data_IF_507937776461
#
_entry.id   IF_507937776461
#
_cell.length_a   1.000
_cell.length_b   1.000
_cell.length_c   1.000
_cell.angle_alpha   90.00
_cell.angle_beta   90.00
_cell.angle_gamma   90.00
#
_symmetry.space_group_name_H-M   'P 1'
#
loop_
_entity.id
_entity.type
_entity.pdbx_description
1 polymer ?
#
# COMPACT_ATOMS: atom_id res chain seq x y z
N UNK A 1 -4.91 -2.22 0.41
CA UNK A 1 -4.93 -3.75 0.87
C UNK A 1 -6.53 -4.44 1.19
N UNK A 2 -6.94 -5.28 0.48
CA UNK A 2 -8.14 -6.02 0.92
C UNK A 2 -7.46 -6.58 2.23
N UNK A 3 -9.46 -6.75 2.81
CA UNK A 3 -9.17 -6.95 4.35
C UNK A 3 -10.02 -8.04 4.36
N UNK A 4 -9.76 -8.97 4.90
CA UNK A 4 -10.31 -10.78 5.67
C UNK A 4 -11.09 -10.31 6.81
N UNK A 5 -12.70 -10.16 6.65
CA UNK A 5 -12.90 -9.68 7.91
C UNK A 5 -13.48 -10.89 8.77
N UNK A 6 -12.74 -11.10 9.95
CA UNK A 6 -12.82 -12.07 11.14
C UNK A 6 -13.66 -11.22 12.01
N UNK A 7 -14.68 -12.15 13.01
CA UNK A 7 -15.29 -11.57 13.72
C UNK A 7 -14.57 -11.93 15.40
N UNK A 8 -14.51 -10.58 16.38
CA UNK A 8 -13.93 -11.27 17.32
C UNK A 8 -14.03 -11.90 18.33
N UNK A 9 -15.31 -12.82 18.12
CA UNK A 9 -15.81 -13.79 18.77
C UNK A 9 -15.84 -15.38 17.70
N UNK A 10 -14.98 -15.29 16.88
CA UNK A 10 -15.03 -16.27 15.73
C UNK A 10 -14.29 -17.07 16.16
N UNK A 11 -13.49 -16.71 16.89
CA UNK A 11 -11.85 -18.04 17.49
C UNK A 11 -12.83 -18.67 18.58
N UNK A 12 -13.66 -18.32 19.06
CA UNK A 12 -14.50 -18.96 20.20
C UNK A 12 -15.51 -19.67 19.74
N UNK A 13 -15.94 -19.81 18.53
CA UNK A 13 -17.18 -20.52 18.04
C UNK A 13 -17.21 -21.57 17.63
N UNK A 14 -18.33 -22.21 18.08
CA UNK A 14 -18.33 -23.79 18.40
C UNK A 14 -17.78 -24.79 17.39
N UNK A 15 -18.04 -24.08 15.55
CA UNK A 15 -17.66 -24.70 14.55
C UNK A 15 -16.12 -24.85 14.65
N UNK A 16 -15.38 -23.52 15.10
CA UNK A 16 -13.96 -23.38 14.45
C UNK A 16 -13.53 -24.31 16.06
N UNK A 17 -13.87 -24.22 17.37
CA UNK A 17 -12.97 -25.09 17.93
C UNK A 17 -13.57 -26.61 17.37
N UNK A 18 -14.64 -27.05 16.75
CA UNK A 18 -14.50 -28.61 16.30
C UNK A 18 -13.65 -28.57 15.26
N UNK A 19 -13.49 -27.56 14.29
CA UNK A 19 -12.32 -27.71 13.13
C UNK A 19 -10.84 -28.23 13.97
N UNK A 20 -10.74 -27.41 14.83
CA UNK A 20 -9.18 -26.88 16.02
C UNK A 20 -8.31 -25.89 14.95
N UNK A 21 -7.33 -25.89 15.36
CA UNK A 21 -6.65 -24.65 14.97
C UNK A 21 -6.04 -24.60 13.86
N UNK A 22 -5.14 -25.94 13.19
CA UNK A 22 -5.12 -26.14 12.47
C UNK A 22 -6.01 -26.02 10.84
N UNK A 23 -6.81 -26.27 11.16
CA UNK A 23 -8.20 -26.03 10.09
C UNK A 23 -8.79 -24.48 10.14
N UNK A 24 -8.74 -23.89 10.75
CA UNK A 24 -9.03 -22.80 11.57
C UNK A 24 -7.77 -21.90 10.90
N UNK A 25 -6.45 -22.33 11.02
CA UNK A 25 -5.45 -21.42 10.29
C UNK A 25 -5.47 -21.46 8.55
N UNK A 26 -5.71 -22.07 8.57
CA UNK A 26 -6.28 -23.22 6.85
C UNK A 26 -7.22 -21.86 6.33
N UNK A 27 -8.58 -22.19 7.18
CA UNK A 27 -9.38 -21.34 6.63
C UNK A 27 -9.57 -19.64 6.67
N UNK A 28 -8.43 -19.36 7.69
CA UNK A 28 -8.13 -18.08 7.67
C UNK A 28 -7.37 -17.23 5.88
N UNK A 29 -6.57 -18.35 6.33
CA UNK A 29 -5.41 -18.17 4.84
C UNK A 29 -6.14 -18.47 3.66
N UNK A 30 -7.23 -18.94 3.45
CA UNK A 30 -8.01 -19.44 2.76
C UNK A 30 -9.00 -18.00 2.25
N UNK A 31 -9.43 -17.56 3.08
CA UNK A 31 -10.41 -16.08 3.11
C UNK A 31 -9.41 -15.43 2.73
N UNK A 32 -8.28 -14.92 3.34
CA UNK A 32 -7.53 -13.50 2.96
C UNK A 32 -6.98 -14.07 1.24
N UNK A 33 -6.69 -15.28 0.55
CA UNK A 33 -6.61 -14.99 -0.57
C UNK A 33 -7.83 -15.08 -1.66
N UNK A 34 -9.06 -15.51 -0.88
CA UNK A 34 -10.51 -14.92 -1.65
C UNK A 34 -10.57 -13.51 -2.16
N UNK A 35 -10.04 -12.41 -0.29
CA UNK A 35 -10.19 -11.04 -0.54
C UNK A 35 -9.22 -10.46 -1.51
N UNK A 36 -7.95 -11.14 -1.61
CA UNK A 36 -6.98 -10.31 -2.48
C UNK A 36 -7.41 -10.77 -4.09
N UNK A 37 -7.62 -12.42 -4.16
CA UNK A 37 -7.83 -12.44 -5.80
C UNK A 37 -9.84 -12.14 -6.24
N UNK A 38 -10.38 -11.70 -5.68
CA UNK A 38 -11.56 -11.11 -5.75
C UNK A 38 -12.67 -12.10 -6.01
N UNK A 39 -12.77 -13.46 -5.33
CA UNK A 39 -12.77 -14.71 -5.95
C UNK A 39 -14.36 -15.11 -5.12
N UNK A 40 -14.98 -14.15 -4.06
CA UNK A 40 -16.08 -14.15 -3.16
C UNK A 40 -16.48 -15.18 -2.34
N UNK A 41 -14.85 -15.72 -2.23
CA UNK A 41 -15.35 -16.90 -0.76
C UNK A 41 -14.90 -18.48 -2.11
N UNK A 42 -15.01 -18.46 -2.89
CA UNK A 42 -14.37 -19.60 -3.66
C UNK A 42 -13.25 -19.98 -4.04
N UNK A 43 -12.55 -20.91 -3.26
CA UNK A 43 -10.75 -21.39 -3.54
C UNK A 43 -11.13 -22.59 -4.35
N UNK A 44 -10.12 -22.44 -5.58
CA UNK A 44 -9.84 -23.13 -6.33
C UNK A 44 -8.93 -24.77 -5.79
N UNK A 45 -9.41 -26.01 -6.05
CA UNK A 45 -8.46 -26.83 -5.79
C UNK A 45 -7.10 -27.08 -5.83
N UNK A 46 -6.79 -25.89 -6.70
CA UNK A 46 -5.27 -26.37 -6.42
C UNK A 46 -4.48 -25.07 -5.75
N UNK A 47 -5.09 -23.80 -5.53
CA UNK A 47 -4.85 -23.26 -4.41
C UNK A 47 -5.09 -23.90 -2.86
N UNK A 48 -6.44 -24.93 -2.48
CA UNK A 48 -6.16 -25.69 -1.31
C UNK A 48 -5.49 -26.30 -0.86
N UNK A 49 -4.87 -27.04 -1.92
CA UNK A 49 -3.64 -27.49 -1.96
C UNK A 49 -2.52 -27.87 -1.28
N UNK A 50 -2.50 -26.07 -2.14
CA UNK A 50 -1.20 -25.25 -1.60
C UNK A 50 -1.30 -24.88 0.15
N UNK A 51 -2.89 -24.56 0.17
CA UNK A 51 -2.78 -24.16 1.63
C UNK A 51 -2.93 -25.22 2.85
N UNK A 52 -3.42 -26.19 2.42
CA UNK A 52 -3.27 -27.57 3.50
C UNK A 52 -3.46 -28.83 3.05
N UNK A 53 -3.60 -29.39 3.65
CA UNK A 53 -3.60 -31.18 3.30
C UNK A 53 -4.99 -31.47 2.86
N UNK A 54 -5.86 -32.47 2.13
CA UNK A 54 -7.00 -32.72 1.99
C UNK A 54 -7.89 -32.54 3.74
N UNK A 55 -6.99 -33.74 4.47
CA UNK A 55 -7.59 -33.73 5.61
C UNK A 55 -7.74 -32.94 6.16
N UNK A 56 -7.12 -31.70 6.17
CA UNK A 56 -7.47 -30.11 6.83
C UNK A 56 -8.91 -29.69 5.91
N UNK A 57 -8.98 -30.26 4.83
CA UNK A 57 -10.70 -29.76 4.34
C UNK A 57 -11.56 -30.12 4.79
N UNK A 58 -11.37 -31.57 4.77
CA UNK A 58 -12.54 -31.84 5.58
C UNK A 58 -12.72 -31.80 6.63
N UNK A 59 -12.04 -31.75 8.02
CA UNK A 59 -12.49 -31.07 9.00
C UNK A 59 -13.06 -29.62 8.94
N UNK A 60 -13.05 -28.69 7.77
CA UNK A 60 -13.58 -27.52 8.09
C UNK A 60 -15.47 -28.30 6.96
N UNK A 61 -15.49 -28.88 6.24
CA UNK A 61 -16.78 -29.28 5.52
C UNK A 61 -17.37 -29.84 6.48
N UNK A 62 -16.91 -30.79 7.60
CA UNK A 62 -17.32 -31.68 8.72
C UNK A 62 -17.94 -29.82 9.52
N UNK A 63 -17.34 -29.54 10.00
CA UNK A 63 -17.45 -28.40 10.87
C UNK A 63 -18.44 -27.19 10.15
N UNK A 64 -18.73 -27.01 9.04
CA UNK A 64 -19.50 -26.25 8.30
C UNK A 64 -19.43 -24.66 8.01
N UNK A 65 -17.86 -24.49 7.93
CA UNK A 65 -17.10 -23.24 7.80
C UNK A 65 -16.41 -23.39 5.86
N UNK A 66 -16.88 -24.30 5.31
CA UNK A 66 -16.81 -24.32 4.29
C UNK A 66 -17.75 -25.52 3.73
N UNK A 67 -18.32 -25.43 2.46
CA UNK A 67 -18.70 -26.30 1.59
C UNK A 67 -18.27 -26.81 -0.01
N UNK A 68 -18.15 -28.05 -0.53
CA UNK A 68 -17.61 -28.25 -1.04
C UNK A 68 -18.25 -27.70 -2.69
N UNK A 69 -17.36 -27.19 -3.59
CA UNK A 69 -18.28 -26.38 -4.54
C UNK A 69 -17.47 -27.42 -5.66
N UNK A 70 -18.01 -27.05 -6.80
CA UNK A 70 -17.29 -27.48 -8.66
C UNK A 70 -15.96 -26.98 -8.43
N UNK A 71 -15.15 -27.73 -8.63
CA UNK A 71 -13.41 -27.82 -8.80
C UNK A 71 -13.08 -26.68 -7.36
N UNK A 72 -13.42 -26.58 -6.60
CA UNK A 72 -12.60 -26.24 -5.35
C UNK A 72 -13.65 -26.27 -3.90
N UNK A 73 -13.21 -25.46 -2.90
CA UNK A 73 -14.23 -24.97 -2.13
C UNK A 73 -15.05 -23.60 -1.73
N UNK A 74 -16.29 -23.74 -1.52
CA UNK A 74 -16.57 -22.02 -1.27
C UNK A 74 -16.93 -22.12 0.27
N UNK A 75 -16.50 -21.10 0.49
CA UNK A 75 -16.58 -20.38 2.18
C UNK A 75 -18.19 -20.15 2.64
N UNK A 76 -18.48 -20.47 3.68
CA UNK A 76 -19.53 -20.21 4.14
C UNK A 76 -20.21 -19.18 4.35
N UNK A 77 -20.71 -18.31 4.22
CA UNK A 77 -21.71 -16.89 4.57
C UNK A 77 -20.16 -15.91 4.28
N UNK A 78 -19.50 -16.27 3.16
CA UNK A 78 -18.37 -14.86 2.86
C UNK A 78 -18.73 -13.59 2.61
N UNK A 79 -19.84 -13.53 1.66
CA UNK A 79 -20.48 -12.44 1.65
C UNK A 79 -21.08 -11.82 2.35
N UNK A 80 -21.56 -12.10 3.49
CA UNK A 80 -22.41 -11.66 4.18
C UNK A 80 -21.42 -10.62 5.20
N UNK A 81 -20.37 -11.34 5.84
CA UNK A 81 -19.17 -10.44 5.84
C UNK A 81 -18.42 -9.56 5.34
N UNK A 82 -17.62 -9.92 4.26
CA UNK A 82 -16.76 -9.46 3.60
C UNK A 82 -17.44 -8.60 1.79
N UNK A 83 -16.75 -7.50 1.61
CA UNK A 83 -17.89 -6.91 0.22
C UNK A 83 -16.96 -7.83 -0.90
N UNK A 84 -17.95 -7.57 -1.81
CA UNK A 84 -18.20 -8.70 -2.49
C UNK A 84 -16.98 -8.20 -3.78
N UNK A 85 -16.55 -9.07 -4.92
CA UNK A 85 -15.65 -8.53 -5.74
C UNK A 85 -16.17 -7.39 -6.43
N UNK A 86 -17.33 -7.36 -7.05
CA UNK A 86 -17.57 -5.67 -7.59
C UNK A 86 -17.35 -4.67 -6.54
N UNK A 87 -18.18 -4.76 -5.48
CA UNK A 87 -18.07 -3.45 -4.62
C UNK A 87 -16.60 -3.12 -4.27
N UNK A 88 -15.26 -4.57 -4.06
CA UNK A 88 -14.15 -4.22 -3.79
C UNK A 88 -13.66 -3.50 -5.19
N UNK A 89 -13.95 -3.95 -6.46
CA UNK A 89 -13.07 -3.10 -7.93
C UNK A 89 -13.42 -1.82 -7.69
N UNK A 90 -14.69 -1.27 -7.32
CA UNK A 90 -15.44 -0.22 -7.90
C UNK A 90 -14.42 0.67 -6.82
N UNK A 91 -14.47 -0.07 -5.47
CA UNK A 91 -13.69 1.00 -4.39
C UNK A 91 -12.10 1.01 -5.38
N UNK A 92 -11.15 -0.20 -5.37
CA UNK A 92 -10.02 -0.07 -5.80
C UNK A 92 -9.88 1.01 -7.01
N UNK A 93 -10.97 1.17 -8.07
CA UNK A 93 -10.97 2.54 -8.75
C UNK A 93 -10.91 3.63 -8.34
N UNK A 94 -11.77 4.00 -7.48
CA UNK A 94 -12.20 5.23 -7.07
C UNK A 94 -11.01 5.62 -6.35
N UNK A 95 -10.53 4.63 -5.46
CA UNK A 95 -9.12 5.14 -5.05
C UNK A 95 -7.74 5.40 -5.47
N UNK A 96 -7.83 4.79 -6.71
CA UNK A 96 -6.88 4.95 -7.79
C UNK A 96 -7.29 6.03 -8.46
N UNK A 97 -8.53 6.59 -9.36
CA UNK A 97 -8.64 8.31 -9.59
C UNK A 97 -8.30 8.65 -8.60
N UNK A 98 -8.52 8.64 -7.55
CA UNK A 98 -8.10 10.03 -6.13
C UNK A 98 -6.98 9.66 -6.35
N UNK A 99 -6.04 9.12 -6.53
CA UNK A 99 -4.56 9.07 -6.35
C UNK A 99 -4.26 9.45 -7.65
N UNK A 100 -4.26 9.51 -8.72
CA UNK A 100 -4.45 9.96 -9.77
C UNK A 100 -4.13 11.27 -9.73
N UNK A 101 -5.81 12.16 -9.55
CA UNK A 101 -5.98 13.38 -9.20
C UNK A 101 -5.00 14.34 -8.01
N UNK A 102 -4.70 14.06 -6.63
CA UNK A 102 -3.75 14.00 -6.27
C UNK A 102 -1.97 14.15 -6.93
N UNK A 103 -1.96 13.37 -7.73
CA UNK A 103 -0.93 13.30 -8.02
C UNK A 103 -0.03 14.19 -9.29
N UNK A 104 -1.41 14.51 -9.94
CA UNK A 104 -1.82 15.35 -11.05
C UNK A 104 -1.63 17.16 -10.33
N UNK A 105 -2.33 17.50 -8.91
CA UNK A 105 -2.74 18.73 -8.68
C UNK A 105 -1.21 18.71 -7.83
N UNK A 106 -0.36 17.43 -6.81
CA UNK A 106 0.85 17.82 -6.26
C UNK A 106 1.92 17.93 -8.07
N UNK A 107 1.93 17.76 -8.46
CA UNK A 107 2.79 17.84 -9.88
C UNK A 107 2.75 19.44 -10.38
N UNK A 108 1.45 19.59 -10.46
CA UNK A 108 1.25 21.36 -10.72
C UNK A 108 1.92 22.36 -10.12
N UNK A 109 1.65 22.03 -8.14
CA UNK A 109 2.47 22.32 -7.46
C UNK A 109 3.39 22.90 -7.18
N UNK A 110 4.42 21.57 -7.61
CA UNK A 110 5.73 21.63 -7.38
C UNK A 110 6.29 22.12 -8.70
N UNK A 111 5.52 21.91 -10.02
CA UNK A 111 6.50 22.71 -10.77
C UNK A 111 6.29 24.25 -10.72
N UNK A 112 4.99 24.48 -10.18
CA UNK A 112 4.78 26.57 -9.66
C UNK A 112 6.49 26.44 -9.14
N UNK A 113 6.74 25.54 -7.63
CA UNK A 113 7.64 26.07 -7.18
C UNK A 113 9.12 25.96 -7.71
N UNK A 114 9.32 24.72 -8.37
CA UNK A 114 10.53 25.03 -9.26
C UNK A 114 11.19 25.86 -9.66
N UNK A 115 9.67 26.86 -10.87
CA UNK A 115 9.46 27.58 -11.83
C UNK A 115 10.07 29.12 -11.09
N UNK A 116 9.63 29.37 -9.40
CA UNK A 116 9.45 30.61 -8.93
C UNK A 116 10.99 30.46 -8.31
N UNK A 117 11.17 29.50 -7.91
CA UNK A 117 12.74 29.62 -7.50
C UNK A 117 13.69 29.66 -8.61
N UNK A 118 13.73 28.96 -9.35
CA UNK A 118 14.52 29.30 -11.04
C UNK A 118 14.46 30.92 -11.41
N UNK A 119 12.92 31.50 -11.64
CA UNK A 119 13.22 33.07 -12.18
C UNK A 119 13.92 33.53 -10.88
N UNK A 120 13.27 33.48 -9.20
CA UNK A 120 14.12 34.10 -8.34
C UNK A 120 16.14 33.98 -8.41
N UNK A 121 16.46 32.83 -8.97
CA UNK A 121 17.75 32.50 -8.99
C UNK A 121 18.50 33.42 -10.22
N UNK A 122 18.33 33.28 -11.16
CA UNK A 122 18.27 34.63 -12.56
C UNK A 122 18.35 36.13 -12.08
N UNK A 123 17.81 36.63 -11.30
CA UNK A 123 17.46 37.79 -10.72
C UNK A 123 18.51 37.75 -9.58
N UNK A 124 19.33 37.32 -8.80
CA UNK A 124 20.24 37.19 -7.99
C UNK A 124 21.46 36.72 -8.68
N UNK A 125 21.72 36.20 -9.76
CA UNK A 125 22.97 36.08 -10.66
C UNK A 125 23.27 37.36 -11.42
N UNK A 126 22.18 37.93 -11.98
CA UNK A 126 22.35 39.26 -12.73
C UNK A 126 23.05 40.77 -12.04
N UNK A 127 22.07 40.23 -10.43
CA UNK A 127 22.95 41.40 -9.63
C UNK A 127 24.32 41.47 -8.93
N UNK A 128 24.72 39.77 -9.49
CA UNK A 128 25.88 40.38 -8.81
C UNK A 128 27.27 40.00 -9.93
N UNK A 129 26.79 40.32 -11.27
CA UNK A 129 27.50 40.56 -12.26
C UNK A 129 27.76 42.37 -12.60
N UNK A 130 27.16 42.64 -11.70
CA UNK A 130 27.17 44.18 -12.24
C UNK A 130 28.10 44.97 -11.03
N UNK A 131 28.47 44.57 -9.98
CA UNK A 131 29.89 44.75 -9.18
C UNK A 131 30.77 44.32 -9.77
N UNK A 132 31.76 45.64 -9.93
CA UNK A 132 32.77 45.98 -11.00
C UNK A 132 34.14 45.06 -9.38
N UNK A 133 35.12 44.27 -9.62
CA UNK A 133 36.31 44.00 -9.09
C UNK A 133 37.31 44.61 -9.18
N UNK A 134 37.25 45.71 -8.50
CA UNK A 134 38.59 46.74 -8.56
C UNK A 134 38.55 47.26 -7.32
N UNK A 135 37.81 47.21 -6.33
CA UNK A 135 38.06 47.74 -4.56
C UNK A 135 39.07 46.57 -4.03
N UNK A 136 39.16 45.09 -4.05
CA UNK A 136 39.67 44.66 -3.38
C UNK A 136 41.27 44.33 -3.23
N UNK A 137 41.67 44.74 -4.48
CA UNK A 137 43.37 44.49 -4.11
C UNK A 137 44.49 45.78 -3.77
N UNK A 138 43.42 46.90 -3.13
CA UNK A 138 44.90 47.46 -2.58
C UNK A 138 44.44 47.73 -0.54
N UNK A 139 43.67 46.85 -0.29
CA UNK A 139 43.71 46.76 1.04
C UNK A 139 45.05 45.38 1.70
N UNK A 140 44.82 44.57 0.48
CA UNK A 140 45.81 43.48 0.89
C UNK A 140 47.20 44.05 0.74
N UNK A 141 47.45 45.05 0.49
CA UNK A 141 48.94 45.64 0.17
C UNK A 141 49.05 46.16 1.03
N UNK A 142 48.54 46.89 2.28
CA UNK A 142 49.34 47.42 3.02
C UNK A 142 49.21 47.10 4.47
N UNK A 143 48.57 45.63 4.89
CA UNK A 143 49.09 44.86 5.63
C UNK A 143 50.46 44.14 6.29
N UNK A 144 51.20 43.89 4.66
CA UNK A 144 52.51 43.24 4.32
C UNK A 144 53.80 44.06 4.76
N UNK A 145 53.51 45.28 5.04
CA UNK A 145 54.47 46.10 5.47
C UNK A 145 54.97 46.88 6.68
N UNK A 146 53.79 46.28 7.41
CA UNK A 146 54.65 46.32 9.17
C UNK A 146 54.53 45.48 9.65
N UNK A 147 55.10 44.46 9.34
CA UNK A 147 56.10 43.27 10.72
C UNK A 147 57.72 43.28 10.17
N UNK A 148 58.52 44.04 10.25
CA UNK A 148 59.78 43.58 10.21
C UNK A 148 60.25 44.97 10.77
N UNK A 149 60.94 45.55 11.95
CA UNK A 149 62.20 45.85 12.84
C UNK A 149 61.81 44.98 14.14
#
# INVERSE_FOLDING_TARGET
MPWFRLEGRGAFHHKVLAAGNEAYGAWCRAGQWCSDQLTDGFVPRAVAEQIAKAKVWGKLVEARLIHEAEGGYQIHDYLDWNPSSETERARREEMREKRREAGRAGGLRSGKVRRAKQDGSEGEANSKQSASPNEANEEAKRSSESESD
#
